data_IF_660406510409
#
_entry.id   IF_660406510409
#
_cell.length_a   1.000
_cell.length_b   1.000
_cell.length_c   1.000
_cell.angle_alpha   90.00
_cell.angle_beta   90.00
_cell.angle_gamma   90.00
#
_symmetry.space_group_name_H-M   'P 1'
#
loop_
_entity.id
_entity.type
_entity.pdbx_description
1 polymer ?
#
# COMPACT_ATOMS: atom_id res chain seq x y z
N UNK A 1 39.63 11.43 54.69
CA UNK A 1 40.71 12.74 54.21
C UNK A 1 40.66 12.38 52.90
N UNK A 2 40.80 13.17 51.82
CA UNK A 2 40.88 13.51 50.27
C UNK A 2 42.25 13.64 50.65
N UNK A 3 43.21 12.52 49.88
CA UNK A 3 44.77 12.87 50.48
C UNK A 3 45.29 13.32 49.00
N UNK A 4 45.02 12.81 47.92
CA UNK A 4 45.21 13.69 46.67
C UNK A 4 46.58 12.72 46.08
N UNK A 5 47.13 11.94 46.58
CA UNK A 5 48.44 11.01 46.05
C UNK A 5 48.36 10.05 44.89
N UNK A 6 47.05 10.01 44.66
CA UNK A 6 46.69 8.68 43.87
C UNK A 6 47.04 10.24 42.23
N UNK A 7 47.23 11.04 42.25
CA UNK A 7 47.50 12.19 41.38
C UNK A 7 48.77 12.13 40.29
N UNK A 8 49.40 12.59 41.50
CA UNK A 8 50.80 12.49 41.64
C UNK A 8 51.29 11.33 41.30
N UNK A 9 51.30 9.93 41.03
CA UNK A 9 51.91 8.73 40.74
C UNK A 9 51.14 8.40 39.81
N UNK A 10 49.91 8.92 38.71
CA UNK A 10 49.44 8.20 37.92
C UNK A 10 50.16 8.55 36.92
N UNK A 11 50.73 7.39 36.30
CA UNK A 11 51.39 7.57 34.51
C UNK A 11 50.41 8.47 33.48
N UNK A 12 49.00 7.60 33.53
CA UNK A 12 48.31 9.00 32.94
C UNK A 12 47.83 10.13 32.95
N UNK A 13 48.54 10.48 34.13
CA UNK A 13 48.36 12.21 34.28
C UNK A 13 46.97 12.60 34.45
N UNK A 14 46.07 11.09 35.27
CA UNK A 14 44.50 11.38 35.35
C UNK A 14 44.13 12.05 36.84
N UNK A 15 43.01 12.15 36.99
CA UNK A 15 42.47 12.27 38.19
C UNK A 15 41.45 11.11 38.93
N UNK A 16 42.34 10.03 39.53
CA UNK A 16 41.76 9.15 39.90
C UNK A 16 40.90 9.28 41.25
N UNK A 17 41.01 10.33 41.55
CA UNK A 17 39.76 10.99 43.07
C UNK A 17 38.32 10.89 42.43
N UNK A 18 38.43 11.44 41.14
CA UNK A 18 37.26 11.75 39.90
C UNK A 18 36.62 11.07 39.74
N UNK A 19 37.24 10.40 38.84
CA UNK A 19 37.06 9.14 38.24
C UNK A 19 36.34 7.68 39.31
N UNK A 20 37.01 7.68 40.66
CA UNK A 20 35.94 6.73 41.50
C UNK A 20 34.96 7.38 41.66
N UNK A 21 34.58 8.98 41.88
CA UNK A 21 33.21 9.25 42.60
C UNK A 21 32.67 9.41 41.72
N UNK A 22 32.53 9.15 40.20
CA UNK A 22 31.90 9.25 38.72
C UNK A 22 31.80 7.50 39.02
N UNK A 23 32.61 7.01 38.83
CA UNK A 23 32.51 5.26 38.54
C UNK A 23 31.91 5.27 39.90
N UNK A 24 32.09 5.28 41.03
CA UNK A 24 30.87 4.72 42.06
C UNK A 24 29.57 5.18 42.31
N UNK A 25 29.23 6.67 41.68
CA UNK A 25 27.56 6.73 41.50
C UNK A 25 27.20 6.52 40.27
N UNK A 26 27.81 5.65 39.07
CA UNK A 26 27.53 5.07 37.91
C UNK A 26 27.07 6.41 36.81
N UNK A 27 27.49 7.37 37.42
CA UNK A 27 27.67 8.95 36.32
C UNK A 27 28.91 8.55 35.61
N UNK A 28 28.45 8.09 34.45
CA UNK A 28 29.26 7.51 33.34
C UNK A 28 29.96 8.63 32.19
N UNK A 29 28.85 9.70 31.88
CA UNK A 29 28.82 10.84 31.28
C UNK A 29 30.29 11.77 31.59
N UNK A 30 30.35 11.55 33.26
CA UNK A 30 31.25 12.40 33.65
C UNK A 30 32.55 11.71 34.24
N UNK A 31 32.02 10.77 33.86
CA UNK A 31 33.68 9.35 34.16
C UNK A 31 33.86 9.88 32.55
N UNK A 32 33.55 9.76 31.42
CA UNK A 32 34.26 9.57 30.40
C UNK A 32 34.84 11.50 29.99
N UNK A 33 33.60 12.18 30.53
CA UNK A 33 34.61 13.58 30.03
C UNK A 33 35.57 13.78 31.03
N UNK A 34 35.96 12.93 32.39
CA UNK A 34 37.22 12.81 32.79
C UNK A 34 38.43 11.58 32.19
N UNK A 35 38.24 11.26 31.03
CA UNK A 35 39.22 10.16 30.21
C UNK A 35 38.80 9.19 31.11
N UNK A 36 38.51 8.60 31.67
CA UNK A 36 37.86 7.19 32.16
C UNK A 36 39.01 6.42 31.03
N UNK A 37 38.54 6.18 30.34
CA UNK A 37 39.03 5.01 28.65
C UNK A 37 40.47 5.30 28.86
N UNK A 38 41.32 6.10 28.94
CA UNK A 38 42.59 6.82 29.23
C UNK A 38 43.20 5.63 30.73
N UNK A 39 42.66 5.75 31.41
CA UNK A 39 43.23 4.92 32.33
C UNK A 39 44.06 3.61 31.89
N UNK A 40 44.90 3.01 32.36
CA UNK A 40 45.35 1.61 31.62
C UNK A 40 45.16 0.81 33.07
N UNK A 41 45.04 0.90 33.67
CA UNK A 41 44.79 0.24 34.98
C UNK A 41 46.18 -0.38 35.27
N UNK A 42 46.97 0.59 35.68
CA UNK A 42 48.55 0.30 35.98
C UNK A 42 48.39 -0.21 37.71
N UNK A 43 47.08 0.27 38.73
CA UNK A 43 47.45 -0.02 39.91
C UNK A 43 48.12 1.19 41.00
N UNK A 44 48.87 1.84 40.19
CA UNK A 44 49.53 2.91 40.98
C UNK A 44 48.85 3.51 42.06
N UNK A 45 47.55 4.32 41.90
CA UNK A 45 46.55 4.87 42.65
C UNK A 45 46.36 3.90 43.38
N UNK A 46 45.73 2.63 43.57
CA UNK A 46 45.61 1.72 45.05
C UNK A 46 46.75 1.21 45.41
N UNK A 47 47.74 1.38 44.66
CA UNK A 47 49.22 0.98 45.89
C UNK A 47 49.31 2.16 47.08
N UNK A 48 49.45 3.17 46.09
CA UNK A 48 49.61 4.79 47.37
C UNK A 48 48.57 5.19 48.06
N UNK A 49 46.93 4.62 47.75
CA UNK A 49 46.27 4.88 48.73
C UNK A 49 46.16 4.43 50.03
N UNK A 50 46.50 5.23 51.01
CA UNK A 50 46.05 5.03 52.63
C UNK A 50 45.41 4.15 52.80
N UNK A 51 44.09 4.27 52.28
CA UNK A 51 42.33 3.85 52.70
C UNK A 51 42.66 2.39 51.73
N UNK A 52 43.45 1.99 51.21
CA UNK A 52 43.45 0.70 50.64
C UNK A 52 42.10 0.69 49.11
N UNK A 53 41.46 1.83 49.10
CA UNK A 53 40.18 1.68 48.49
C UNK A 53 40.71 0.91 46.80
N UNK A 54 40.05 -0.10 46.00
CA UNK A 54 40.28 -0.51 44.87
C UNK A 54 40.23 0.02 43.89
N UNK A 55 40.50 1.39 43.75
CA UNK A 55 40.10 2.38 42.07
C UNK A 55 39.70 1.66 40.70
N UNK A 56 40.99 0.76 41.10
CA UNK A 56 40.83 0.21 39.64
C UNK A 56 39.72 -0.63 39.06
N UNK A 57 39.25 -1.42 40.75
CA UNK A 57 38.20 -2.08 39.98
C UNK A 57 36.61 -1.31 39.64
N UNK A 58 36.81 -0.59 40.24
CA UNK A 58 35.25 0.59 40.18
C UNK A 58 36.02 1.05 38.23
N UNK A 59 37.19 1.20 37.78
CA UNK A 59 37.16 1.73 36.23
C UNK A 59 36.75 0.65 35.64
N UNK A 60 37.24 -0.38 36.34
CA UNK A 60 36.85 -1.73 35.30
C UNK A 60 35.81 -1.96 34.90
N UNK A 61 34.76 -1.88 36.26
CA UNK A 61 33.39 -2.29 35.93
C UNK A 61 33.09 -0.65 35.82
N UNK A 62 32.69 0.51 35.81
CA UNK A 62 32.61 1.56 34.72
C UNK A 62 32.78 1.29 33.47
N UNK A 63 33.84 1.20 32.90
CA UNK A 63 34.01 0.78 31.63
C UNK A 63 33.33 -0.45 30.95
N UNK A 64 33.78 -1.14 31.83
CA UNK A 64 32.78 -2.29 31.30
C UNK A 64 31.11 -2.24 31.00
N UNK A 65 30.68 -1.70 32.17
CA UNK A 65 29.23 -1.10 31.87
C UNK A 65 28.84 -0.11 30.62
N UNK A 66 30.12 0.84 30.24
CA UNK A 66 29.59 1.96 29.46
C UNK A 66 30.06 0.97 27.69
N UNK A 67 30.59 -0.08 27.82
CA UNK A 67 30.54 -1.12 27.10
C UNK A 67 29.15 -1.69 26.09
N UNK A 68 28.94 -2.44 27.64
CA UNK A 68 27.33 -2.88 27.54
C UNK A 68 26.58 -2.06 27.33
N UNK A 69 26.24 -0.46 27.70
CA UNK A 69 25.60 0.28 27.37
C UNK A 69 25.53 0.65 25.96
N UNK A 70 26.70 0.98 25.53
CA UNK A 70 26.70 0.85 24.19
C UNK A 70 26.60 -0.12 23.24
N UNK A 71 27.03 -1.43 23.36
CA UNK A 71 26.33 -2.59 22.64
C UNK A 71 24.77 -2.78 22.38
N UNK A 72 24.11 -2.34 23.84
CA UNK A 72 22.68 -2.50 23.65
C UNK A 72 21.96 -1.38 23.00
N UNK A 73 22.62 -0.43 22.78
CA UNK A 73 22.55 0.72 22.27
C UNK A 73 22.51 0.57 20.92
N UNK A 74 24.20 -0.05 20.08
CA UNK A 74 23.47 -0.36 18.71
C UNK A 74 22.91 -1.23 18.40
N UNK A 75 22.49 -2.41 19.74
CA UNK A 75 21.14 -3.32 18.88
C UNK A 75 20.05 -2.81 18.83
N UNK A 76 19.42 -2.08 19.79
CA UNK A 76 18.24 -1.52 19.21
C UNK A 76 18.20 -0.79 18.36
N UNK A 77 19.44 0.27 17.86
CA UNK A 77 19.24 0.88 16.86
C UNK A 77 19.21 -0.28 15.30
N UNK A 78 20.34 -0.91 15.30
CA UNK A 78 20.09 -1.85 14.56
C UNK A 78 18.65 -2.22 14.18
N UNK A 79 17.55 -2.80 15.36
CA UNK A 79 16.97 -3.33 15.14
C UNK A 79 15.64 -2.53 14.76
N UNK A 80 15.78 -1.12 15.27
CA UNK A 80 15.03 -0.15 14.64
C UNK A 80 14.97 0.45 13.20
N UNK A 81 16.41 0.18 12.68
CA UNK A 81 16.55 0.45 11.19
C UNK A 81 15.91 -0.54 10.28
N UNK A 82 16.25 -2.00 10.85
CA UNK A 82 15.26 -3.17 10.59
C UNK A 82 14.20 -3.09 10.05
N UNK A 83 13.35 -2.38 11.47
CA UNK A 83 11.79 -2.77 11.17
C UNK A 83 11.83 -1.13 10.44
N UNK A 84 12.17 0.15 10.55
CA UNK A 84 11.88 0.93 9.62
C UNK A 84 12.05 0.13 8.27
N UNK A 85 12.89 -0.30 7.46
CA UNK A 85 13.03 -0.76 6.05
C UNK A 85 12.05 -2.16 5.77
N UNK A 86 11.45 -2.86 6.74
CA UNK A 86 10.68 -3.84 6.58
C UNK A 86 9.65 -3.07 6.31
N UNK A 87 9.10 -1.84 6.91
CA UNK A 87 7.90 -1.04 6.87
C UNK A 87 7.66 -0.55 5.71
N UNK A 88 8.81 0.08 5.19
CA UNK A 88 9.12 0.68 3.51
C UNK A 88 8.62 -0.09 2.67
N UNK A 89 9.28 -1.19 3.04
CA UNK A 89 9.23 -1.94 1.74
C UNK A 89 7.93 -2.96 1.39
N UNK A 90 6.89 -2.98 2.99
CA UNK A 90 5.85 -3.15 2.78
C UNK A 90 4.73 -2.45 2.05
N UNK A 91 4.57 -1.12 2.90
CA UNK A 91 4.24 0.21 2.24
C UNK A 91 4.21 0.32 0.43
N UNK A 92 5.65 0.53 0.03
CA UNK A 92 5.69 -0.01 -1.31
C UNK A 92 5.00 -0.79 -2.19
N UNK A 93 4.98 -2.24 -1.36
CA UNK A 93 4.30 -3.40 -2.31
C UNK A 93 2.62 -3.15 -2.13
N UNK A 94 2.16 -2.70 -1.17
CA UNK A 94 0.86 -1.79 -0.59
C UNK A 94 0.73 -1.17 -2.21
N UNK A 95 1.45 0.34 -2.39
CA UNK A 95 1.17 1.24 -2.48
C UNK A 95 1.53 0.31 -4.37
N UNK A 96 2.50 -0.38 -4.63
CA UNK A 96 2.14 -0.77 -5.89
C UNK A 96 0.97 -1.76 -6.22
N UNK A 97 0.45 -2.49 -5.50
CA UNK A 97 -0.51 -3.54 -5.36
C UNK A 97 -1.78 -2.83 -5.71
N UNK A 98 -2.15 -1.48 -4.79
CA UNK A 98 -3.39 -0.56 -4.92
C UNK A 98 -3.23 0.19 -6.70
N UNK A 99 -2.28 0.24 -6.60
CA UNK A 99 -1.96 1.28 -8.21
C UNK A 99 -2.63 0.22 -9.11
N UNK A 100 -1.60 -0.93 -8.99
CA UNK A 100 -2.15 -2.05 -10.08
C UNK A 100 -3.85 -2.46 -10.20
N UNK A 101 -3.96 -2.65 -8.72
CA UNK A 101 -5.78 -3.34 -8.67
C UNK A 101 -6.35 -1.59 -9.40
N UNK A 102 -6.26 -0.40 -8.57
CA UNK A 102 -6.70 0.74 -9.78
C UNK A 102 -6.99 0.42 -10.83
N UNK A 103 -5.53 0.68 -11.94
CA UNK A 103 -5.47 0.58 -13.31
C UNK A 103 -6.00 -0.65 -13.39
N UNK A 104 -6.25 -1.71 -12.75
CA UNK A 104 -7.26 -2.88 -13.91
C UNK A 104 -8.85 -2.84 -13.89
N UNK A 105 -9.30 -2.09 -12.71
CA UNK A 105 -10.23 -1.01 -12.26
C UNK A 105 -10.64 -0.55 -13.16
N UNK A 106 -10.29 0.20 -13.32
CA UNK A 106 -10.35 1.45 -14.58
C UNK A 106 -9.98 1.06 -16.26
N UNK A 107 -9.36 0.05 -16.44
CA UNK A 107 -8.58 -0.48 -17.34
C UNK A 107 -10.37 -1.09 -17.62
N UNK A 108 -11.06 -2.11 -17.15
CA UNK A 108 -12.28 -3.08 -16.81
C UNK A 108 -13.53 -1.80 -17.18
N UNK A 109 -13.48 -0.65 -16.48
CA UNK A 109 -14.48 0.33 -16.52
C UNK A 109 -14.79 1.25 -17.90
N UNK A 110 -13.52 1.26 -18.46
CA UNK A 110 -13.35 1.69 -19.79
C UNK A 110 -13.65 0.66 -20.92
N UNK A 111 -13.11 -1.19 -20.76
CA UNK A 111 -13.40 -2.07 -21.41
C UNK A 111 -15.30 -1.93 -21.38
N UNK A 112 -15.72 -1.65 -20.03
CA UNK A 112 -17.29 -2.25 -19.96
C UNK A 112 -18.01 -0.76 -20.89
N UNK A 113 -17.62 0.64 -21.16
CA UNK A 113 -18.35 1.88 -21.26
C UNK A 113 -18.06 1.77 -23.06
N UNK A 114 -17.01 1.12 -22.90
CA UNK A 114 -16.25 0.95 -24.60
C UNK A 114 -17.32 -0.27 -25.22
N UNK A 115 -18.07 -1.03 -24.60
CA UNK A 115 -19.10 -2.64 -25.11
C UNK A 115 -20.42 -1.99 -25.03
N UNK A 116 -20.26 -1.15 -23.84
CA UNK A 116 -21.69 -0.33 -23.70
C UNK A 116 -22.42 0.31 -24.75
N UNK A 117 -21.38 1.10 -24.98
CA UNK A 117 -21.11 2.14 -26.15
C UNK A 117 -21.55 1.37 -27.36
N UNK A 118 -20.75 0.65 -27.94
CA UNK A 118 -20.71 0.00 -28.99
C UNK A 118 -22.27 -1.00 -29.28
N UNK A 119 -22.56 -1.55 -27.62
CA UNK A 119 -24.07 -2.30 -27.92
C UNK A 119 -24.91 -0.84 -28.16
N UNK A 120 -25.12 0.15 -27.75
CA UNK A 120 -25.83 1.24 -27.54
C UNK A 120 -25.68 1.66 -29.02
N UNK A 121 -24.73 1.77 -29.83
CA UNK A 121 -24.74 2.26 -31.53
C UNK A 121 -25.47 1.39 -32.35
N UNK A 122 -24.78 -0.25 -32.40
CA UNK A 122 -25.54 -1.22 -32.70
C UNK A 122 -27.33 -1.39 -32.66
N UNK A 123 -27.61 -1.20 -31.36
CA UNK A 123 -28.86 -0.66 -31.36
C UNK A 123 -29.86 0.47 -31.97
N UNK A 124 -29.12 1.14 -31.89
CA UNK A 124 -29.76 2.62 -32.95
C UNK A 124 -29.38 2.60 -34.48
N UNK A 125 -28.62 1.90 -35.23
CA UNK A 125 -28.34 1.09 -36.09
C UNK A 125 -29.71 0.16 -36.62
N UNK A 126 -29.83 -0.39 -35.70
CA UNK A 126 -31.14 -1.80 -36.21
C UNK A 126 -32.20 -1.35 -35.93
N UNK A 127 -32.55 -0.06 -35.23
CA UNK A 127 -33.85 0.43 -34.93
C UNK A 127 -34.15 1.69 -36.07
N UNK A 128 -32.98 2.06 -36.91
CA UNK A 128 -32.76 3.25 -37.66
C UNK A 128 -33.43 2.33 -39.04
N UNK A 129 -32.52 0.87 -39.31
CA UNK A 129 -33.26 0.21 -40.35
C UNK A 129 -34.67 -0.53 -40.38
N UNK A 130 -34.83 -0.73 -38.86
CA UNK A 130 -36.23 -0.85 -38.98
C UNK A 130 -37.39 -0.15 -38.79
N UNK A 131 -37.05 1.10 -38.77
CA UNK A 131 -37.59 2.40 -39.12
C UNK A 131 -38.13 2.57 -40.89
N UNK A 132 -36.69 2.32 -41.83
CA UNK A 132 -36.87 1.96 -43.12
C UNK A 132 -37.50 1.52 -43.21
N UNK A 133 -37.83 -0.06 -43.15
CA UNK A 133 -38.20 -1.20 -43.39
C UNK A 133 -39.85 -1.24 -43.31
N UNK A 134 -40.11 -0.46 -42.12
CA UNK A 134 -41.78 -0.27 -41.66
C UNK A 134 -42.28 0.95 -42.50
N UNK A 135 -41.17 1.91 -42.85
CA UNK A 135 -41.64 2.84 -44.19
C UNK A 135 -41.78 2.13 -45.42
N UNK A 136 -40.89 1.31 -45.99
CA UNK A 136 -41.10 0.73 -47.29
C UNK A 136 -42.52 0.02 -46.97
N UNK A 137 -42.68 -1.01 -45.83
CA UNK A 137 -43.94 -1.66 -46.24
C UNK A 137 -45.23 -0.95 -45.47
N UNK A 138 -45.02 0.34 -44.91
CA UNK A 138 -46.30 1.30 -44.48
C UNK A 138 -46.75 1.85 -46.03
N UNK A 139 -45.73 2.21 -47.26
CA UNK A 139 -45.73 2.88 -48.42
C UNK A 139 -46.16 1.68 -49.53
N UNK A 140 -45.15 0.32 -49.17
CA UNK A 140 -46.21 -0.64 -50.22
C UNK A 140 -47.76 -1.21 -49.98
N UNK A 141 -47.72 -0.84 -48.37
CA UNK A 141 -49.26 -1.38 -48.09
C UNK A 141 -50.19 -0.17 -48.58
N UNK A 142 -49.66 1.18 -48.79
CA UNK A 142 -50.56 2.45 -49.16
C UNK A 142 -50.07 2.27 -50.90
N UNK A 143 -49.78 1.85 -51.00
CA UNK A 143 -49.33 1.04 -52.69
C UNK A 143 -50.66 -0.31 -53.54
N UNK A 144 -50.68 -1.31 -52.46
CA UNK A 144 -51.06 -2.34 -52.50
C UNK A 144 -52.54 -2.57 -52.23
N UNK A 145 -53.42 -1.66 -52.85
CA UNK A 145 -55.05 -2.37 -52.90
C UNK A 145 -54.78 -1.69 -54.48
N UNK A 146 -54.64 -2.74 -55.19
CA UNK A 146 -55.10 -2.46 -56.93
C UNK A 146 -56.38 -3.31 -57.02
N UNK A 147 -57.58 -2.37 -56.06
CA UNK A 147 -58.69 -2.51 -56.12
C UNK A 147 -59.60 -1.78 -57.25
N UNK A 148 -59.02 -0.50 -58.06
CA UNK A 148 -59.38 0.40 -58.74
C UNK A 148 -59.86 0.28 -60.66
N UNK A 149 -59.75 -0.67 -60.73
CA UNK A 149 -59.92 -1.25 -62.13
C UNK A 149 -60.04 -2.57 -62.80
N UNK A 150 -61.20 -3.17 -61.95
CA UNK A 150 -61.58 -4.39 -61.87
C UNK A 150 -63.08 -4.32 -62.77
N UNK A 151 -62.98 -5.42 -63.40
CA UNK A 151 -64.20 -5.80 -64.44
C UNK A 151 -65.22 -6.19 -63.34
N UNK A 152 -66.51 -6.31 -63.79
CA UNK A 152 -67.82 -7.14 -62.70
C UNK A 152 -67.56 -8.30 -62.52
N UNK A 153 -67.00 -8.51 -63.38
CA UNK A 153 -67.15 -10.35 -63.31
C UNK A 153 -65.80 -10.72 -62.13
N UNK A 154 -64.93 -9.33 -62.18
CA UNK A 154 -63.56 -10.34 -61.74
C UNK A 154 -63.76 -9.32 -59.89
N UNK A 155 -64.48 -8.87 -59.53
CA UNK A 155 -65.31 -7.66 -58.16
C UNK A 155 -66.33 -9.41 -57.82
N UNK A 156 -67.30 -10.00 -58.46
CA UNK A 156 -68.23 -11.10 -58.13
C UNK A 156 -67.38 -12.29 -57.80
N UNK A 157 -66.14 -12.54 -58.40
CA UNK A 157 -65.46 -13.71 -58.42
C UNK A 157 -64.47 -13.44 -56.87
N UNK A 158 -64.19 -11.95 -56.26
CA UNK A 158 -63.40 -11.90 -55.38
C UNK A 158 -64.63 -11.99 -54.26
N UNK A 159 -65.86 -11.76 -54.14
CA UNK A 159 -66.25 -11.73 -53.56
C UNK A 159 -67.69 -13.06 -53.35
N UNK A 160 -67.32 -13.88 -54.08
CA UNK A 160 -67.82 -15.25 -53.80
C UNK A 160 -66.26 -16.24 -53.36
N UNK A 161 -65.24 -15.62 -53.31
CA UNK A 161 -64.08 -16.67 -52.77
C UNK A 161 -64.06 -15.76 -50.91
N UNK A 162 -64.24 -15.03 -50.92
CA UNK A 162 -64.23 -14.18 -50.00
C UNK A 162 -65.67 -14.93 -48.56
N UNK A 163 -66.78 -14.69 -49.81
CA UNK A 163 -67.72 -15.72 -48.82
C UNK A 163 -67.70 -16.93 -48.27
N UNK A 164 -66.88 -17.83 -49.22
CA UNK A 164 -65.97 -19.26 -49.09
C UNK A 164 -65.00 -18.90 -47.90
N UNK A 165 -64.13 -18.19 -47.88
CA UNK A 165 -63.36 -18.09 -46.75
C UNK A 165 -64.26 -17.34 -45.46
N UNK A 166 -65.02 -17.03 -45.39
CA UNK A 166 -65.92 -16.43 -44.42
C UNK A 166 -67.22 -17.74 -43.87
N UNK A 167 -67.52 -18.23 -44.56
CA UNK A 167 -68.54 -20.17 -44.72
C UNK A 167 -66.93 -20.69 -43.90
N UNK A 168 -66.02 -20.63 -44.41
CA UNK A 168 -65.07 -21.60 -43.50
C UNK A 168 -64.75 -21.18 -42.39
N UNK A 169 -64.57 -19.68 -42.09
CA UNK A 169 -64.17 -19.27 -40.45
C UNK A 169 -65.09 -19.81 -39.29
N UNK A 170 -66.95 -19.75 -40.14
CA UNK A 170 -67.82 -19.93 -39.36
C UNK A 170 -67.91 -21.68 -38.90
N UNK A 171 -67.73 -22.62 -39.78
CA UNK A 171 -67.17 -24.11 -39.69
C UNK A 171 -66.17 -24.33 -39.15
N UNK A 172 -64.90 -23.81 -38.41
CA UNK A 172 -64.15 -24.04 -37.29
C UNK A 172 -63.84 -23.23 -36.70
N UNK A 173 -64.88 -23.10 -35.19
CA UNK A 173 -65.26 -23.07 -34.37
C UNK A 173 -65.62 -24.04 -33.39
#
# INVERSE_FOLDING_TARGET
>A
IRCGKCVDVCPANLLPQQLYWYSGKKDYDRALEYNLFDCIECGCCVYVCPSRIPLVQYYRHAKSDIWEQERERKKSDIARQRHEARLERLEKQKQEREARLKKKRDALAKNKKGRDKEMDKKKALIAQALARVNEKKSKQNAQARNTDNLTPEQQQKIREVDARRASKKEHGS
#
